data_IF_665603781416
#
_entry.id   IF_665603781416
#
_cell.length_a   1.000
_cell.length_b   1.000
_cell.length_c   1.000
_cell.angle_alpha   90.00
_cell.angle_beta   90.00
_cell.angle_gamma   90.00
#
_symmetry.space_group_name_H-M   'P 1'
#
loop_
_entity.id
_entity.type
_entity.pdbx_description
1 polymer ?
#
# COMPACT_ATOMS: atom_id res chain seq x y z
N UNK A 1 -22.69 -64.59 33.32
CA UNK A 1 -21.98 -64.35 31.93
C UNK A 1 -22.02 -62.87 31.92
N UNK A 2 -20.73 -62.58 31.79
CA UNK A 2 -20.45 -60.90 32.38
C UNK A 2 -19.73 -60.48 31.11
N UNK A 3 -20.77 -58.75 30.41
CA UNK A 3 -20.60 -58.14 29.55
C UNK A 3 -19.60 -57.11 30.23
N UNK A 4 -18.66 -56.99 29.76
CA UNK A 4 -17.46 -55.98 29.76
C UNK A 4 -17.69 -55.19 28.39
N UNK A 5 -18.38 -54.15 28.64
CA UNK A 5 -18.18 -52.96 28.12
C UNK A 5 -16.81 -52.14 28.21
N UNK A 6 -16.45 -52.31 26.15
CA UNK A 6 -15.26 -51.67 26.04
C UNK A 6 -15.45 -50.00 25.75
N UNK A 7 -15.41 -49.63 26.77
CA UNK A 7 -15.31 -48.31 26.14
C UNK A 7 -14.03 -47.58 25.88
N UNK A 8 -14.25 -47.48 23.99
CA UNK A 8 -12.90 -46.76 23.70
C UNK A 8 -13.10 -45.55 23.84
N UNK A 9 -12.31 -44.54 24.59
CA UNK A 9 -12.12 -42.96 24.92
C UNK A 9 -11.81 -43.09 23.57
N UNK A 10 -12.21 -42.06 22.27
CA UNK A 10 -11.57 -41.22 21.60
C UNK A 10 -11.34 -39.96 22.32
N UNK A 11 -9.99 -39.98 22.84
CA UNK A 11 -9.32 -38.68 22.70
C UNK A 11 -9.17 -38.41 21.53
N UNK A 12 -10.12 -37.57 20.85
CA UNK A 12 -9.74 -36.57 20.19
C UNK A 12 -8.73 -35.38 20.07
N UNK A 13 -7.05 -35.86 19.86
CA UNK A 13 -6.40 -34.89 20.03
C UNK A 13 -6.97 -33.41 19.64
N UNK A 14 -7.53 -32.47 19.50
CA UNK A 14 -7.60 -31.47 18.82
C UNK A 14 -6.34 -30.62 18.92
N UNK A 15 -5.72 -31.25 17.44
CA UNK A 15 -5.03 -30.99 17.04
C UNK A 15 -4.31 -29.38 16.61
N UNK A 16 -4.02 -28.35 17.65
CA UNK A 16 -4.52 -27.08 18.13
C UNK A 16 -3.72 -26.07 16.86
N UNK A 17 -4.09 -26.10 15.82
CA UNK A 17 -3.72 -25.68 13.95
C UNK A 17 -2.76 -24.70 14.65
N UNK A 18 -1.59 -24.32 14.43
CA UNK A 18 -0.64 -23.35 14.72
C UNK A 18 -0.86 -22.43 13.98
N UNK A 19 -1.22 -21.41 14.36
CA UNK A 19 -1.41 -19.93 13.80
C UNK A 19 -0.86 -19.65 12.52
N UNK A 20 -1.75 -19.51 11.44
CA UNK A 20 -0.99 -18.53 10.59
C UNK A 20 0.42 -17.79 10.42
N UNK A 21 1.34 -18.33 9.03
CA UNK A 21 2.27 -16.67 8.84
C UNK A 21 1.28 -15.84 7.97
N UNK A 22 1.95 -14.72 8.17
CA UNK A 22 2.01 -13.64 7.29
C UNK A 22 2.67 -13.16 6.39
N UNK A 23 2.87 -13.13 5.08
CA UNK A 23 3.54 -12.29 4.27
C UNK A 23 2.78 -11.11 3.76
N UNK A 24 3.35 -9.94 3.94
CA UNK A 24 2.82 -9.12 3.26
C UNK A 24 3.96 -8.19 2.99
N UNK A 25 3.97 -8.49 1.04
CA UNK A 25 4.69 -7.67 -0.10
C UNK A 25 3.68 -6.49 -0.57
N UNK A 26 4.75 -5.46 -0.78
CA UNK A 26 3.74 -3.93 -0.42
C UNK A 26 5.03 -3.52 -1.48
N UNK A 27 4.69 -3.37 -2.35
CA UNK A 27 5.32 -2.40 -3.77
C UNK A 27 4.88 -0.78 -3.95
N UNK A 28 6.34 -0.05 -3.62
CA UNK A 28 6.31 1.25 -4.04
C UNK A 28 5.78 1.92 -5.26
N UNK A 29 5.06 2.65 -5.57
CA UNK A 29 4.51 3.62 -6.78
C UNK A 29 3.68 2.82 -7.81
N UNK A 30 3.34 1.70 -7.37
CA UNK A 30 3.02 0.45 -8.50
C UNK A 30 1.80 0.46 -9.22
N UNK A 31 1.50 0.95 -10.68
CA UNK A 31 0.38 1.33 -10.98
C UNK A 31 -1.15 0.09 -10.74
N UNK A 32 -2.31 -0.07 -10.90
CA UNK A 32 -3.06 -0.60 -11.11
C UNK A 32 -3.42 -1.69 -11.79
N UNK A 33 -2.49 -1.28 -13.46
CA UNK A 33 -2.22 -1.77 -14.46
C UNK A 33 -0.83 -2.65 -14.65
N UNK A 34 0.13 -2.61 -13.50
CA UNK A 34 1.35 -2.76 -13.70
C UNK A 34 1.30 -4.57 -13.53
N UNK A 35 0.14 -5.38 -13.32
CA UNK A 35 0.29 -6.40 -13.41
C UNK A 35 -0.46 -7.43 -14.71
N UNK A 36 -0.08 -8.89 -15.21
CA UNK A 36 -0.77 -9.05 -16.52
C UNK A 36 -2.24 -9.46 -15.85
N UNK A 37 -2.62 -10.01 -14.46
CA UNK A 37 -3.73 -10.38 -14.11
C UNK A 37 -4.95 -8.88 -14.25
N UNK A 38 -4.37 -7.61 -14.35
CA UNK A 38 -4.81 -6.74 -14.53
C UNK A 38 -4.74 -6.17 -15.79
N UNK A 39 -4.38 -6.73 -17.15
CA UNK A 39 -4.28 -6.42 -18.21
C UNK A 39 -3.09 -5.36 -18.72
N UNK A 40 -1.77 -5.90 -18.29
CA UNK A 40 -1.01 -5.54 -18.82
C UNK A 40 0.12 -6.60 -20.02
N UNK A 41 0.01 -5.49 -20.87
CA UNK A 41 0.84 -6.42 -21.93
C UNK A 41 2.24 -6.29 -22.34
N UNK A 42 2.28 -5.16 -21.81
CA UNK A 42 3.99 -4.95 -21.82
C UNK A 42 4.78 -5.95 -20.44
N UNK A 43 4.03 -5.90 -19.47
CA UNK A 43 4.72 -5.98 -18.68
C UNK A 43 4.65 -7.38 -18.16
N UNK A 44 5.60 -8.03 -17.79
CA UNK A 44 5.92 -9.40 -17.75
C UNK A 44 5.62 -9.73 -16.11
N UNK A 45 4.69 -10.45 -15.60
CA UNK A 45 4.50 -10.56 -14.03
C UNK A 45 3.88 -12.10 -13.83
N UNK A 46 4.70 -13.25 -14.63
CA UNK A 46 4.14 -14.50 -14.70
C UNK A 46 4.39 -14.92 -12.66
N UNK A 47 4.76 -15.01 -12.61
CA UNK A 47 4.73 -15.07 -10.73
C UNK A 47 3.64 -14.47 -9.90
N UNK A 48 3.54 -13.58 -10.22
CA UNK A 48 2.24 -12.33 -9.67
C UNK A 48 1.35 -12.70 -10.05
N UNK A 49 1.04 -13.05 -11.48
CA UNK A 49 0.14 -14.01 -11.90
C UNK A 49 -0.46 -15.30 -11.34
N UNK A 50 0.54 -16.18 -11.32
CA UNK A 50 0.65 -16.87 -10.81
C UNK A 50 0.15 -17.34 -9.34
N UNK A 51 0.35 -16.33 -8.35
CA UNK A 51 -0.25 -15.92 -7.22
C UNK A 51 -1.74 -15.65 -6.96
N UNK A 52 -2.10 -15.00 -8.06
CA UNK A 52 -3.23 -14.70 -8.34
C UNK A 52 -3.92 -15.53 -8.48
N UNK A 53 -3.28 -16.42 -9.68
CA UNK A 53 -4.91 -17.57 -9.85
C UNK A 53 -4.90 -18.50 -8.44
N UNK A 54 -3.87 -18.39 -7.89
CA UNK A 54 -3.59 -19.55 -6.57
C UNK A 54 -4.39 -19.06 -5.60
N UNK A 55 -5.01 -17.56 -5.51
CA UNK A 55 -5.88 -16.58 -4.37
C UNK A 55 -6.64 -16.12 -4.67
N UNK A 56 -7.39 -15.06 -3.91
CA UNK A 56 -8.52 -13.79 -4.51
C UNK A 56 -7.90 -12.63 -5.14
N UNK A 57 -8.54 -11.84 -6.35
CA UNK A 57 -8.13 -10.92 -6.32
C UNK A 57 -9.11 -9.65 -6.06
N UNK A 58 -8.89 -8.74 -5.76
CA UNK A 58 -9.87 -7.52 -5.09
C UNK A 58 -9.80 -6.83 -6.08
N UNK A 59 -10.92 -6.97 -7.08
CA UNK A 59 -11.00 -5.35 -8.39
C UNK A 59 -11.18 -4.00 -7.61
N UNK A 60 -11.42 -4.06 -6.52
CA UNK A 60 -11.53 -3.05 -5.68
C UNK A 60 -10.65 -2.82 -4.23
N UNK A 61 -9.43 -3.05 -4.57
CA UNK A 61 -8.59 -2.86 -3.53
C UNK A 61 -8.10 -1.37 -3.53
N UNK A 62 -7.96 -0.73 -2.45
CA UNK A 62 -7.54 0.47 -1.83
C UNK A 62 -6.16 0.85 -1.42
N UNK A 63 -4.78 1.66 -1.47
CA UNK A 63 -4.51 2.62 -0.37
C UNK A 63 -5.10 3.46 -0.01
N UNK A 64 -4.87 3.52 1.19
CA UNK A 64 -5.37 4.82 2.39
C UNK A 64 -5.10 5.81 1.83
N UNK A 65 -4.21 6.55 1.24
CA UNK A 65 -3.75 7.43 0.24
C UNK A 65 -3.00 7.57 -1.05
N UNK A 66 -3.13 8.29 -1.66
CA UNK A 66 -2.28 8.34 -2.66
C UNK A 66 -1.02 8.58 -2.84
N UNK A 67 -0.17 8.60 -1.56
CA UNK A 67 1.02 8.58 -1.05
C UNK A 67 1.41 7.68 -0.11
N UNK A 68 3.07 7.52 -0.21
CA UNK A 68 3.62 6.56 0.19
C UNK A 68 3.70 6.40 2.40
N UNK A 69 3.71 6.86 2.75
CA UNK A 69 4.04 7.45 4.19
C UNK A 69 2.41 7.41 4.78
N UNK A 70 1.38 8.24 4.77
CA UNK A 70 0.15 7.55 5.26
C UNK A 70 -0.22 6.24 5.00
N UNK A 71 -0.56 6.21 3.56
CA UNK A 71 -0.82 4.81 3.69
C UNK A 71 -0.11 3.71 4.29
N UNK A 72 1.64 3.71 4.16
CA UNK A 72 2.13 2.96 5.04
C UNK A 72 1.74 2.61 6.69
N UNK A 73 1.62 3.58 6.90
CA UNK A 73 0.86 4.00 8.51
C UNK A 73 -0.15 3.64 9.27
N UNK A 74 -1.31 3.09 8.00
CA UNK A 74 -2.51 3.04 8.46
C UNK A 74 -2.47 1.14 7.56
N UNK A 75 -1.85 0.74 6.92
CA UNK A 75 -1.32 -0.55 6.99
C UNK A 75 -0.74 -1.00 8.42
N UNK A 76 0.61 -0.24 9.02
CA UNK A 76 0.70 -0.76 10.20
C UNK A 76 -0.04 -0.55 11.52
N UNK A 77 -1.31 0.39 11.68
CA UNK A 77 -1.97 0.67 12.49
C UNK A 77 -3.28 0.37 12.61
N UNK A 78 -4.11 -0.17 11.31
CA UNK A 78 -5.34 -0.35 11.33
C UNK A 78 -6.61 1.28 11.26
N UNK A 79 -5.36 2.05 10.96
CA UNK A 79 -6.22 3.56 11.34
C UNK A 79 -6.25 4.48 10.34
N UNK A 80 -7.24 5.70 9.54
CA UNK A 80 -7.27 6.33 8.54
C UNK A 80 -5.64 7.88 8.78
N UNK A 81 -5.04 7.67 7.70
CA UNK A 81 -4.35 8.77 7.63
C UNK A 81 -4.71 10.39 8.42
N UNK A 82 -5.60 10.29 7.70
CA UNK A 82 -6.50 11.42 8.65
C UNK A 82 -6.51 11.60 10.41
N UNK A 83 -6.23 9.92 10.92
CA UNK A 83 -6.56 10.30 12.36
C UNK A 83 -5.44 10.09 12.95
N UNK A 84 -4.57 9.65 11.84
CA UNK A 84 -2.71 9.66 12.68
C UNK A 84 -2.24 11.04 12.35
N UNK A 85 -2.83 11.80 11.44
CA UNK A 85 -1.90 13.29 11.05
C UNK A 85 -0.74 13.14 10.45
N UNK A 86 -0.36 12.02 9.54
CA UNK A 86 0.18 11.24 8.65
C UNK A 86 -0.66 11.15 7.25
N UNK A 87 -0.24 12.15 6.91
CA UNK A 87 -0.95 13.05 5.74
C UNK A 87 -0.38 13.22 4.27
N UNK A 88 1.01 13.76 4.60
CA UNK A 88 1.90 13.27 3.50
C UNK A 88 2.97 12.73 3.53
N UNK A 89 3.77 12.01 2.58
CA UNK A 89 4.96 11.36 2.75
C UNK A 89 6.15 12.01 3.30
N UNK A 90 6.71 11.74 4.54
CA UNK A 90 7.94 12.35 5.41
C UNK A 90 8.76 12.35 4.32
N UNK A 91 9.52 14.01 4.58
CA UNK A 91 10.02 14.89 4.03
C UNK A 91 9.31 15.79 3.02
N UNK A 92 7.90 16.11 3.34
CA UNK A 92 7.15 16.93 2.17
C UNK A 92 8.25 17.60 1.51
N UNK A 93 8.00 17.31 0.35
CA UNK A 93 8.21 18.23 -0.27
C UNK A 93 6.97 19.25 -0.91
N UNK A 94 6.13 19.20 -0.14
CA UNK A 94 4.64 20.39 -0.25
C UNK A 94 4.60 21.73 0.28
N UNK A 95 5.59 21.63 1.42
CA UNK A 95 5.71 23.30 1.85
C UNK A 95 6.34 24.19 1.19
N UNK A 96 6.89 24.10 0.07
CA UNK A 96 6.92 24.95 -1.00
C UNK A 96 6.70 25.79 -2.03
N UNK A 97 5.38 25.65 -1.85
CA UNK A 97 4.38 26.19 -2.94
C UNK A 97 3.95 27.43 -1.88
N UNK A 98 4.00 28.59 -1.80
CA UNK A 98 3.84 29.74 -1.13
C UNK A 98 1.99 30.66 -1.56
N UNK A 99 2.24 30.49 -2.85
CA UNK A 99 1.05 31.10 -3.11
C UNK A 99 -0.05 30.38 -4.11
N UNK A 100 -0.25 29.16 -3.67
CA UNK A 100 -1.58 28.53 -3.66
C UNK A 100 -2.94 28.73 -3.14
N UNK A 101 -3.61 28.25 -3.27
CA UNK A 101 -4.99 28.76 -3.12
C UNK A 101 -5.73 28.02 -1.19
N UNK A 102 -4.25 27.09 -0.79
CA UNK A 102 -4.78 27.06 0.61
C UNK A 102 -3.57 26.73 1.56
N UNK A 103 -3.67 27.07 2.27
CA UNK A 103 -2.32 26.71 3.31
C UNK A 103 -2.81 25.31 3.79
N UNK A 104 -1.57 24.38 3.56
CA UNK A 104 -1.67 23.12 3.91
C UNK A 104 -1.39 22.80 5.25
N UNK A 105 -1.82 21.85 6.37
CA UNK A 105 -1.86 21.66 7.21
C UNK A 105 -0.36 20.77 7.49
N UNK A 106 0.24 21.34 8.45
CA UNK A 106 1.52 20.23 9.20
C UNK A 106 0.78 18.90 9.10
N UNK A 107 1.98 18.02 8.58
CA UNK A 107 1.88 16.55 9.08
C UNK A 107 3.17 15.91 9.99
N UNK A 108 2.54 15.10 10.53
CA UNK A 108 3.54 14.31 11.52
C UNK A 108 4.59 13.63 10.23
N UNK A 109 6.14 13.76 10.93
CA UNK A 109 7.20 13.02 10.44
C UNK A 109 7.30 11.97 11.18
N UNK A 110 6.31 11.10 11.86
CA UNK A 110 7.01 9.42 12.06
C UNK A 110 6.10 9.49 13.08
N UNK A 111 5.64 7.49 13.31
CA UNK A 111 4.57 7.21 13.33
C UNK A 111 4.71 7.28 14.99
N UNK A 112 3.91 7.96 15.66
CA UNK A 112 4.34 7.73 16.75
C UNK A 112 4.27 6.54 17.84
N UNK A 113 5.24 6.44 18.68
CA UNK A 113 4.94 4.94 19.67
C UNK A 113 3.73 4.44 20.52
N UNK A 114 2.85 5.90 20.74
CA UNK A 114 1.90 5.17 21.45
C UNK A 114 0.57 4.24 20.52
N UNK A 115 0.83 4.50 19.16
CA UNK A 115 0.25 3.86 18.08
C UNK A 115 0.38 2.53 18.17
N UNK A 116 -0.02 1.68 18.34
CA UNK A 116 -0.29 0.16 18.68
C UNK A 116 0.00 -0.63 17.57
N UNK A 117 1.13 -0.52 16.41
CA UNK A 117 1.13 -1.55 15.30
C UNK A 117 0.95 -3.14 15.19
N UNK A 118 0.37 -3.53 14.26
CA UNK A 118 0.41 -4.97 13.92
C UNK A 118 1.36 -5.70 14.73
N UNK A 119 2.88 -5.40 13.74
CA UNK A 119 3.61 -6.09 14.92
C UNK A 119 3.74 -6.14 16.26
N UNK A 120 3.30 -5.29 16.98
CA UNK A 120 3.80 -5.60 18.65
C UNK A 120 2.02 -6.27 19.08
N UNK A 121 1.18 -6.19 18.25
CA UNK A 121 -0.06 -6.80 18.51
C UNK A 121 0.11 -8.25 18.03
N UNK A 122 1.03 -8.71 17.13
CA UNK A 122 1.61 -9.97 17.43
C UNK A 122 2.71 -10.60 17.74
N UNK A 123 3.36 -9.84 18.12
CA UNK A 123 4.25 -10.25 18.90
C UNK A 123 3.73 -10.77 20.29
N UNK A 124 2.94 -10.18 20.71
CA UNK A 124 2.32 -10.78 21.93
C UNK A 124 1.40 -11.95 21.95
N UNK A 125 1.60 -12.48 20.81
CA UNK A 125 1.14 -13.83 20.18
C UNK A 125 2.15 -14.59 19.71
N UNK A 126 3.24 -14.63 20.19
CA UNK A 126 4.58 -15.22 19.53
C UNK A 126 4.62 -15.39 18.22
N UNK A 127 4.70 -14.14 17.23
CA UNK A 127 5.32 -14.28 16.45
C UNK A 127 6.53 -13.39 16.27
N UNK A 128 7.43 -14.00 15.47
CA UNK A 128 8.59 -13.63 14.96
C UNK A 128 8.16 -12.42 14.07
N UNK A 129 8.70 -11.09 13.83
CA UNK A 129 8.31 -10.28 12.97
C UNK A 129 9.74 -9.84 12.32
N UNK A 130 9.81 -9.42 10.93
CA UNK A 130 10.62 -8.73 9.98
C UNK A 130 10.33 -7.63 8.93
N UNK A 131 10.62 -6.49 8.98
CA UNK A 131 10.53 -5.70 7.99
C UNK A 131 11.68 -5.57 7.26
N UNK A 132 11.63 -5.91 6.08
CA UNK A 132 12.92 -6.26 5.43
C UNK A 132 12.64 -5.32 3.75
N UNK A 133 12.81 -3.95 3.94
CA UNK A 133 12.79 -3.22 2.92
C UNK A 133 12.07 -1.39 3.48
N UNK A 134 11.66 -0.68 2.61
CA UNK A 134 11.49 0.56 2.87
C UNK A 134 10.56 0.76 4.28
N UNK A 135 11.05 1.40 4.89
CA UNK A 135 9.83 1.59 6.18
C UNK A 135 8.91 2.93 6.26
N UNK A 136 9.76 4.27 6.03
CA UNK A 136 9.32 5.30 5.69
C UNK A 136 8.02 5.87 6.93
N UNK A 137 8.51 5.41 8.10
CA UNK A 137 7.68 6.09 9.14
C UNK A 137 7.69 6.75 10.36
N UNK A 138 9.41 7.22 10.08
CA UNK A 138 10.34 7.70 10.95
C UNK A 138 11.38 7.61 11.14
N UNK A 139 12.56 8.49 11.81
CA UNK A 139 14.10 8.33 11.92
C UNK A 139 14.19 7.21 13.04
N UNK A 140 15.59 7.82 13.65
CA UNK A 140 16.15 7.10 14.69
C UNK A 140 15.21 7.32 15.93
N UNK A 141 14.60 6.58 16.57
CA UNK A 141 13.43 6.17 17.99
C UNK A 141 12.11 5.74 17.39
N UNK A 142 12.07 5.83 15.98
CA UNK A 142 11.00 5.37 15.62
C UNK A 142 10.97 4.59 14.16
N UNK A 143 12.07 3.75 14.34
CA UNK A 143 12.66 2.48 13.73
C UNK A 143 11.62 1.47 13.82
N UNK A 144 11.56 0.28 12.61
CA UNK A 144 10.75 -0.53 12.72
C UNK A 144 10.64 -1.62 14.24
N UNK A 145 11.91 -1.92 14.46
CA UNK A 145 12.47 -2.08 16.09
C UNK A 145 11.88 -1.33 16.75
N UNK A 146 11.83 0.03 16.82
CA UNK A 146 11.02 0.78 18.22
C UNK A 146 9.14 0.94 17.99
N UNK A 147 9.15 -0.09 16.77
CA UNK A 147 7.29 0.01 16.35
C UNK A 147 7.22 -1.71 16.28
N UNK A 148 7.98 -3.23 17.41
CA UNK A 148 7.54 -3.91 17.62
C UNK A 148 7.68 -4.78 16.49
N UNK A 149 8.61 -4.48 15.57
CA UNK A 149 9.34 -5.70 14.64
C UNK A 149 10.61 -6.20 15.12
N UNK A 150 10.87 -7.24 15.36
CA UNK A 150 11.98 -8.32 16.08
C UNK A 150 13.24 -8.21 15.46
N UNK A 151 13.23 -7.68 14.01
CA UNK A 151 14.34 -7.77 12.81
C UNK A 151 13.81 -6.48 12.01
N UNK A 152 15.05 -5.64 11.54
CA UNK A 152 14.66 -4.85 10.57
C UNK A 152 16.17 -4.52 9.77
N UNK A 153 15.83 -4.85 8.24
CA UNK A 153 16.57 -4.36 7.30
C UNK A 153 16.27 -3.32 6.40
N UNK A 154 17.03 -2.31 6.31
CA UNK A 154 16.94 -1.38 5.05
C UNK A 154 15.23 -0.14 5.81
N UNK A 155 15.22 -0.79 6.83
CA UNK A 155 13.76 0.27 7.27
C UNK A 155 14.45 1.59 8.25
N UNK A 156 14.45 2.24 7.63
CA UNK A 156 14.30 4.05 8.10
C UNK A 156 13.65 4.92 7.36
N UNK A 157 13.80 6.24 7.83
CA UNK A 157 13.26 7.29 7.27
C UNK A 157 13.11 7.53 5.91
N UNK A 158 13.77 6.57 4.95
CA UNK A 158 14.12 7.11 4.03
C UNK A 158 13.12 6.42 2.85
N UNK A 159 12.69 7.90 2.24
CA UNK A 159 11.35 7.06 0.88
C UNK A 159 11.97 6.90 0.06
N UNK A 160 13.16 6.94 -0.71
CA UNK A 160 13.71 6.40 -1.54
C UNK A 160 15.58 5.99 -1.66
N UNK A 161 16.12 4.98 -2.77
CA UNK A 161 17.14 5.01 -3.12
C UNK A 161 17.64 5.98 -3.98
N UNK A 162 19.31 6.19 -3.67
CA UNK A 162 19.79 7.02 -4.63
C UNK A 162 20.49 5.90 -6.10
N UNK A 163 20.16 4.73 -5.84
CA UNK A 163 20.15 3.42 -6.65
C UNK A 163 19.55 2.31 -6.14
N UNK A 164 19.32 1.50 -7.85
CA UNK A 164 19.00 0.45 -7.01
C UNK A 164 20.13 -0.47 -6.95
N UNK A 165 21.56 -0.11 -7.68
CA UNK A 165 23.06 -1.15 -7.31
C UNK A 165 23.67 -0.87 -6.65
N UNK A 166 24.07 -1.24 -5.48
CA UNK A 166 25.73 -1.68 -4.58
C UNK A 166 26.58 -1.05 -5.24
N UNK A 167 27.22 -0.16 -4.97
CA UNK A 167 27.30 0.44 -3.62
C UNK A 167 26.24 1.64 -3.45
N UNK A 168 25.84 2.22 -4.68
CA UNK A 168 25.15 3.60 -4.49
C UNK A 168 24.22 3.61 -3.77
N UNK A 169 23.34 2.33 -3.57
CA UNK A 169 22.10 2.43 -2.04
C UNK A 169 22.56 2.85 -1.08
N UNK A 170 23.87 2.38 -0.50
CA UNK A 170 24.41 2.60 0.95
C UNK A 170 24.19 3.93 1.26
N UNK A 171 24.83 4.97 0.16
CA UNK A 171 24.80 6.45 0.59
C UNK A 171 23.18 6.79 1.42
N UNK A 172 21.80 5.74 1.03
CA UNK A 172 20.90 6.23 2.10
C UNK A 172 20.51 5.26 2.73
N UNK A 173 20.65 3.92 2.00
CA UNK A 173 20.07 2.94 2.80
C UNK A 173 21.34 2.21 3.58
N UNK A 174 21.50 1.68 4.89
CA UNK A 174 21.84 1.11 5.01
C UNK A 174 22.06 -0.42 5.14
N UNK A 175 22.13 -0.70 4.02
CA UNK A 175 22.36 -2.51 3.91
C UNK A 175 23.56 -2.84 3.12
N UNK A 176 23.89 -3.65 3.33
CA UNK A 176 25.44 -4.25 2.87
C UNK A 176 25.01 -5.13 1.43
N UNK A 177 25.57 -5.20 0.74
CA UNK A 177 25.64 -6.05 -0.41
C UNK A 177 27.21 -6.33 -1.28
N UNK A 178 27.40 -7.07 -2.64
CA UNK A 178 28.33 -6.99 -2.91
C UNK A 178 28.39 -6.41 -4.38
N UNK A 179 29.70 -5.89 -5.04
CA UNK A 179 29.30 -4.89 -5.94
C UNK A 179 28.55 -5.30 -7.38
N UNK A 180 27.65 -4.84 -7.77
CA UNK A 180 26.63 -5.26 -8.79
C UNK A 180 25.70 -6.17 -8.31
N UNK A 181 25.21 -6.35 -7.38
CA UNK A 181 23.84 -6.62 -6.08
C UNK A 181 22.45 -5.75 -6.80
N UNK A 182 21.95 -5.53 -6.63
CA UNK A 182 20.56 -5.00 -7.24
C UNK A 182 19.51 -5.34 -5.85
N UNK A 183 19.10 -3.85 -4.96
CA UNK A 183 18.41 -3.82 -4.23
C UNK A 183 17.20 -4.60 -4.05
N UNK A 184 16.40 -4.86 -4.95
CA UNK A 184 15.04 -5.68 -4.91
C UNK A 184 15.53 -7.05 -4.55
N UNK A 185 16.98 -7.85 -5.45
CA UNK A 185 17.23 -9.48 -4.95
C UNK A 185 17.77 -9.30 -3.86
N UNK A 186 18.62 -8.49 -2.98
CA UNK A 186 19.19 -8.67 -1.86
C UNK A 186 17.75 -8.34 -0.79
N UNK A 187 17.14 -8.08 -0.85
CA UNK A 187 15.96 -8.06 0.08
C UNK A 187 14.94 -8.60 -0.06
N UNK A 188 15.05 -9.64 -1.28
CA UNK A 188 14.64 -10.41 -1.35
C UNK A 188 15.24 -11.92 -0.84
N UNK A 189 16.54 -12.26 -0.76
CA UNK A 189 17.50 -13.07 -0.41
C UNK A 189 17.28 -13.05 1.02
N UNK A 190 17.29 -11.92 2.10
CA UNK A 190 16.89 -12.02 3.30
C UNK A 190 15.26 -12.11 3.74
N UNK A 191 14.48 -11.87 3.00
CA UNK A 191 13.46 -12.14 3.08
C UNK A 191 13.13 -13.56 3.06
N UNK A 192 13.76 -14.05 2.27
CA UNK A 192 13.81 -16.10 2.04
C UNK A 192 15.01 -17.05 3.07
N UNK A 193 15.85 -15.80 3.23
CA UNK A 193 16.76 -16.52 4.48
C UNK A 193 15.66 -16.25 6.06
N UNK A 194 15.12 -14.90 6.25
CA UNK A 194 14.04 -14.97 7.42
C UNK A 194 13.45 -16.18 7.82
N UNK A 195 12.40 -16.57 6.61
CA UNK A 195 11.17 -17.81 6.23
C UNK A 195 12.04 -19.02 7.00
N UNK A 196 13.50 -19.50 5.95
CA UNK A 196 14.15 -20.87 6.66
C UNK A 196 14.08 -20.43 7.77
N UNK A 197 14.65 -19.68 8.47
CA UNK A 197 15.35 -19.44 9.98
C UNK A 197 13.96 -19.74 11.03
N UNK A 198 12.71 -19.49 10.75
CA UNK A 198 11.63 -19.45 11.47
C UNK A 198 10.70 -20.25 11.06
N UNK A 199 11.14 -21.26 10.18
CA UNK A 199 9.95 -22.29 9.73
C UNK A 199 8.99 -23.20 10.85
N UNK A 200 9.72 -23.22 12.21
CA UNK A 200 9.04 -23.66 13.34
C UNK A 200 8.18 -22.88 14.38
N UNK A 201 8.23 -21.66 14.01
CA UNK A 201 7.24 -20.99 14.90
C UNK A 201 6.59 -19.69 13.53
N UNK A 202 5.11 -19.35 14.28
CA UNK A 202 4.02 -18.59 13.89
C UNK A 202 5.98 -17.17 13.53
N UNK A 203 5.47 -16.45 12.14
CA UNK A 203 5.93 -15.25 11.80
C UNK A 203 5.13 -14.26 10.97
N UNK A 204 5.47 -13.25 11.30
CA UNK A 204 4.88 -11.81 10.39
C UNK A 204 6.36 -11.25 9.38
N UNK A 205 6.25 -11.29 7.99
CA UNK A 205 7.37 -10.62 7.20
C UNK A 205 6.48 -9.51 6.50
N UNK A 206 7.20 -8.55 7.00
CA UNK A 206 6.64 -6.93 6.15
C UNK A 206 7.86 -7.45 5.23
N UNK A 207 7.44 -7.16 3.97
CA UNK A 207 8.38 -7.28 2.52
C UNK A 207 7.76 -5.74 2.16
N UNK A 208 8.30 -4.64 2.32
CA UNK A 208 8.20 -3.16 1.41
C UNK A 208 9.22 -3.14 0.27
N UNK A 209 9.11 -3.27 -0.65
CA UNK A 209 10.30 -2.74 -1.41
C UNK A 209 10.33 -1.51 -2.26
N UNK A 210 11.41 -0.98 -2.20
CA UNK A 210 11.56 0.04 -2.93
C UNK A 210 11.36 0.64 -4.18
N UNK A 211 11.24 -0.67 -4.89
CA UNK A 211 11.19 -1.08 -6.23
C UNK A 211 9.28 -0.42 -6.55
N UNK A 212 8.53 -0.02 -6.99
CA UNK A 212 9.24 0.38 -7.96
C UNK A 212 9.55 2.27 -7.87
N UNK A 213 9.97 2.85 -7.10
CA UNK A 213 9.83 4.05 -6.81
C UNK A 213 11.36 4.45 -7.73
N UNK A 214 11.19 5.87 -7.75
CA UNK A 214 12.82 6.68 -8.11
C UNK A 214 13.48 6.38 -7.52
N UNK A 215 14.74 6.22 -7.99
CA UNK A 215 15.13 6.02 -9.29
C UNK A 215 14.58 4.85 -10.36
N UNK A 216 14.48 4.94 -11.74
CA UNK A 216 13.95 4.19 -12.23
C UNK A 216 15.20 3.58 -12.91
N UNK A 217 15.58 2.54 -12.22
CA UNK A 217 16.48 1.52 -13.16
C UNK A 217 16.51 0.05 -12.77
N UNK A 218 16.16 -0.29 -13.78
CA UNK A 218 16.36 -1.72 -14.10
C UNK A 218 17.90 -2.70 -14.56
N UNK A 219 17.93 -3.59 -14.14
CA UNK A 219 18.62 -4.46 -14.70
C UNK A 219 19.15 -4.45 -16.56
N UNK A 220 20.32 -3.66 -16.53
CA UNK A 220 20.24 -3.91 -18.14
C UNK A 220 20.20 -4.85 -19.33
N UNK A 221 20.18 -6.55 -18.57
CA UNK A 221 19.87 -7.30 -19.85
C UNK A 221 17.83 -7.14 -20.08
N UNK A 222 17.48 -7.07 -18.66
CA UNK A 222 16.11 -6.33 -18.73
C UNK A 222 15.36 -5.43 -19.58
N UNK A 223 16.19 -4.46 -18.95
CA UNK A 223 15.66 -3.18 -19.81
C UNK A 223 15.97 -3.52 -21.53
N UNK A 224 16.70 -4.10 -22.03
CA UNK A 224 16.90 -4.45 -23.54
C UNK A 224 16.45 -5.44 -23.95
N UNK A 225 15.37 -6.53 -22.94
CA UNK A 225 14.41 -7.42 -23.28
C UNK A 225 13.55 -5.96 -23.63
N UNK A 226 13.00 -5.43 -22.93
CA UNK A 226 11.76 -4.55 -22.94
C UNK A 226 11.66 -3.69 -24.10
N UNK A 227 12.92 -2.68 -23.91
CA UNK A 227 13.46 -2.02 -25.50
C UNK A 227 13.30 -2.57 -26.61
N UNK A 228 13.25 -3.96 -26.48
CA UNK A 228 13.06 -4.68 -27.72
C UNK A 228 11.39 -4.66 -28.31
N UNK A 229 10.78 -4.71 -27.30
CA UNK A 229 9.59 -4.94 -27.74
C UNK A 229 8.75 -3.43 -27.46
N UNK A 230 9.42 -2.29 -27.06
CA UNK A 230 9.05 -1.28 -26.54
C UNK A 230 7.69 -0.69 -28.22
N UNK A 231 6.39 -0.35 -27.86
CA UNK A 231 5.63 0.62 -28.76
C UNK A 231 5.46 1.98 -28.21
N UNK A 232 5.99 3.02 -28.95
CA UNK A 232 5.58 4.03 -28.50
C UNK A 232 4.05 4.71 -28.27
N UNK A 233 3.38 4.13 -29.40
CA UNK A 233 1.95 4.13 -28.72
C UNK A 233 1.14 3.82 -28.01
N UNK A 234 2.01 2.98 -27.27
CA UNK A 234 1.34 1.80 -26.25
C UNK A 234 1.51 3.05 -25.12
N UNK A 235 0.87 3.35 -24.37
CA UNK A 235 0.74 3.49 -22.87
C UNK A 235 1.38 3.36 -21.44
N UNK A 236 1.86 1.99 -22.22
CA UNK A 236 3.11 1.50 -21.51
C UNK A 236 4.26 0.89 -22.40
N UNK A 237 5.27 1.70 -21.98
CA UNK A 237 6.46 1.41 -22.85
C UNK A 237 7.66 1.91 -22.38
N UNK A 238 8.10 1.94 -21.29
CA UNK A 238 8.99 2.14 -20.43
C UNK A 238 10.20 0.78 -20.00
N UNK A 239 11.57 0.59 -20.77
CA UNK A 239 11.73 -1.02 -20.72
C UNK A 239 12.68 -0.54 -19.10
N UNK A 240 12.86 0.48 -18.66
CA UNK A 240 13.94 0.90 -17.09
C UNK A 240 12.19 0.41 -16.23
N UNK A 241 11.53 0.99 -16.21
CA UNK A 241 10.21 0.65 -15.46
C UNK A 241 10.13 -0.95 -15.69
N UNK A 242 9.86 -1.47 -17.03
CA UNK A 242 9.25 -2.71 -16.76
C UNK A 242 9.88 -3.72 -16.14
N UNK A 243 11.52 -3.29 -15.90
CA UNK A 243 12.85 -4.34 -16.08
C UNK A 243 12.95 -4.12 -14.36
N UNK A 244 12.30 -3.13 -13.99
CA UNK A 244 11.87 -3.19 -12.54
C UNK A 244 10.72 -4.13 -12.06
N UNK A 245 9.90 -3.83 -12.40
CA UNK A 245 8.61 -4.42 -12.40
C UNK A 245 9.24 -6.25 -12.68
N UNK A 246 9.46 -6.73 -13.38
CA UNK A 246 9.99 -7.99 -13.57
C UNK A 246 11.16 -8.93 -12.23
N UNK A 247 11.47 -7.57 -11.97
CA UNK A 247 12.66 -8.20 -10.67
C UNK A 247 11.58 -8.36 -9.68
N UNK A 248 10.44 -7.24 -9.17
CA UNK A 248 9.69 -8.01 -8.39
C UNK A 248 8.91 -9.06 -8.69
N UNK A 249 8.39 -9.61 -9.46
CA UNK A 249 7.88 -10.90 -10.02
C UNK A 249 8.74 -11.83 -9.81
N UNK A 250 9.91 -11.69 -9.66
CA UNK A 250 11.16 -12.42 -9.46
C UNK A 250 11.14 -12.87 -7.67
N UNK A 251 11.02 -11.42 -6.94
CA UNK A 251 11.01 -12.08 -5.82
C UNK A 251 10.09 -12.18 -5.35
N UNK A 252 8.47 -12.13 -5.79
CA UNK A 252 7.45 -12.88 -5.43
C UNK A 252 7.34 -14.10 -5.70
N UNK A 253 7.98 -14.69 -6.58
CA UNK A 253 8.15 -16.08 -7.00
C UNK A 253 9.19 -16.68 -6.10
N UNK A 254 10.68 -16.27 -5.79
CA UNK A 254 11.33 -16.85 -4.87
C UNK A 254 10.81 -16.72 -3.34
N UNK A 255 9.99 -15.65 -3.00
CA UNK A 255 9.30 -15.90 -1.80
C UNK A 255 8.32 -16.85 -1.55
N UNK A 256 7.26 -17.30 -2.35
CA UNK A 256 6.18 -18.27 -2.52
C UNK A 256 7.27 -19.98 -2.55
N UNK A 257 8.07 -19.59 -3.56
CA UNK A 257 9.29 -20.92 -3.55
C UNK A 257 9.86 -21.46 -2.06
N UNK A 258 10.22 -20.42 -1.23
CA UNK A 258 10.71 -20.12 0.02
C UNK A 258 9.61 -21.10 1.03
N UNK A 259 8.68 -20.18 0.90
CA UNK A 259 7.32 -20.71 1.90
C UNK A 259 6.65 -22.34 1.09
N UNK A 260 6.92 -22.83 0.12
CA UNK A 260 6.99 -23.93 -0.86
C UNK A 260 7.48 -24.94 0.12
N UNK A 261 8.90 -24.65 0.01
CA UNK A 261 10.15 -25.38 0.09
C UNK A 261 10.45 -25.77 1.62
N UNK A 262 9.93 -24.90 1.95
CA UNK A 262 9.61 -24.84 3.96
C UNK A 262 8.49 -26.02 4.53
N UNK A 263 7.48 -26.74 4.00
CA UNK A 263 6.09 -26.48 3.97
C UNK A 263 5.25 -25.85 4.46
N UNK A 264 5.46 -24.45 4.59
CA UNK A 264 4.39 -23.50 5.07
C UNK A 264 3.84 -22.95 4.03
N UNK A 265 3.35 -23.24 3.06
CA UNK A 265 2.85 -22.35 2.05
C UNK A 265 0.81 -22.42 2.48
N UNK A 266 0.59 -23.85 2.87
CA UNK A 266 -0.51 -24.00 3.44
C UNK A 266 -0.97 -23.29 4.78
N UNK A 267 0.12 -22.89 5.55
CA UNK A 267 -0.60 -22.50 6.45
C UNK A 267 0.62 -20.58 6.80
N UNK A 268 0.07 -20.38 5.43
CA UNK A 268 0.70 -18.84 5.31
C UNK A 268 -0.40 -18.32 4.21
N UNK A 269 -1.32 -16.94 5.14
CA UNK A 269 -1.63 -16.05 4.10
C UNK A 269 -0.71 -14.84 3.85
N UNK A 270 -0.38 -14.84 2.85
CA UNK A 270 0.22 -13.84 1.65
C UNK A 270 -0.30 -13.09 1.20
N UNK A 271 -0.17 -11.82 1.62
CA UNK A 271 -1.01 -10.34 0.55
C UNK A 271 0.17 -9.96 -0.15
N UNK A 272 -0.32 -9.45 -1.27
CA UNK A 272 0.19 -8.43 -2.57
C UNK A 272 -0.42 -7.09 -2.80
N UNK A 273 -0.03 -6.15 -2.33
CA UNK A 273 -0.68 -4.39 -3.22
C UNK A 273 1.00 -3.51 -3.06
N UNK A 274 -0.19 -2.51 -3.45
CA UNK A 274 0.91 -1.16 -3.42
C UNK A 274 0.52 -0.21 -2.57
N UNK A 275 1.53 0.86 -2.09
CA UNK A 275 1.02 1.72 -0.93
C UNK A 275 0.42 3.04 -1.82
N UNK A 276 0.53 3.01 -3.50
CA UNK A 276 -0.28 4.48 -3.86
C UNK A 276 -0.23 3.91 -5.44
N UNK A 277 -1.25 4.38 -6.26
CA UNK A 277 -0.74 4.39 -7.92
C UNK A 277 0.06 4.98 -8.40
N UNK A 278 0.56 4.00 -9.69
CA UNK A 278 1.91 4.41 -10.27
C UNK A 278 1.73 6.26 -10.50
N UNK A 279 3.05 6.09 -10.90
CA UNK A 279 3.49 7.71 -11.45
C UNK A 279 3.23 7.67 -12.81
N UNK A 280 2.37 8.72 -12.94
CA UNK A 280 1.91 9.37 -14.10
C UNK A 280 2.15 10.47 -14.72
N UNK A 281 3.03 11.38 -13.69
CA UNK A 281 3.48 12.80 -14.35
C UNK A 281 4.75 12.59 -14.93
N UNK A 282 5.20 13.83 -14.79
CA UNK A 282 6.56 14.16 -15.99
C UNK A 282 7.10 14.18 -14.97
N UNK A 283 7.52 14.22 -13.40
CA UNK A 283 8.42 14.12 -12.93
C UNK A 283 9.94 13.61 -13.33
N UNK A 284 9.62 12.33 -13.52
CA UNK A 284 10.80 12.08 -13.85
C UNK A 284 11.56 12.16 -15.27
N UNK A 285 11.81 12.28 -15.72
CA UNK A 285 12.67 12.53 -16.65
C UNK A 285 12.17 13.09 -18.07
N UNK A 286 11.35 13.76 -17.66
CA UNK A 286 10.16 14.52 -18.34
C UNK A 286 9.16 13.60 -19.33
N UNK A 287 9.01 12.49 -18.83
CA UNK A 287 7.83 10.87 -18.87
C UNK A 287 7.26 10.71 -18.65
N UNK A 288 6.06 10.13 -18.28
CA UNK A 288 5.20 8.94 -17.27
C UNK A 288 6.37 8.12 -17.16
N UNK A 289 6.37 7.30 -16.39
CA UNK A 289 6.73 6.00 -15.32
C UNK A 289 5.87 4.97 -15.79
N UNK A 290 4.94 4.90 -15.78
CA UNK A 290 3.84 4.08 -16.42
C UNK A 290 2.13 5.02 -16.73
N UNK A 291 1.40 3.67 -16.87
CA UNK A 291 -0.02 3.87 -17.35
C UNK A 291 -0.98 3.92 -16.51
N UNK A 292 -1.88 4.49 -16.12
CA UNK A 292 -3.11 3.76 -15.38
C UNK A 292 -4.70 3.94 -15.88
N UNK A 293 -4.15 3.96 -17.15
CA UNK A 293 -5.61 3.79 -18.23
C UNK A 293 -6.66 2.28 -17.55
N UNK A 294 -7.43 2.18 -17.51
CA UNK A 294 -8.18 3.18 -17.82
C UNK A 294 -8.61 4.79 -16.74
N UNK A 295 -7.79 3.71 -15.36
CA UNK A 295 -8.37 5.05 -14.42
C UNK A 295 -7.37 5.99 -14.29
N UNK A 296 -8.26 7.36 -13.93
CA UNK A 296 -7.61 8.95 -14.43
C UNK A 296 -6.65 8.88 -13.30
N UNK A 297 -5.27 9.90 -13.93
CA UNK A 297 -4.16 9.87 -13.30
C UNK A 297 -3.25 9.05 -12.57
N UNK A 298 -2.42 8.99 -11.69
CA UNK A 298 -2.04 8.61 -10.62
C UNK A 298 -1.73 8.81 -9.25
N UNK A 299 -0.22 8.94 -8.72
CA UNK A 299 0.20 9.07 -7.65
C UNK A 299 0.21 10.62 -7.01
N UNK A 300 -0.51 11.12 -5.79
CA UNK A 300 -0.37 12.50 -5.71
C UNK A 300 -1.80 12.51 -5.67
N UNK A 301 -2.91 11.83 -6.07
CA UNK A 301 -4.34 11.83 -6.63
C UNK A 301 -5.34 11.35 -5.77
N UNK A 302 -6.38 11.87 -5.44
CA UNK A 302 -7.28 10.77 -5.00
C UNK A 302 -8.58 10.30 -5.74
N UNK A 303 -8.21 10.78 -7.46
CA UNK A 303 -8.80 10.05 -8.28
C UNK A 303 -8.56 8.40 -8.12
N UNK A 304 -8.98 7.70 -8.94
CA UNK A 304 -8.94 6.02 -8.82
C UNK A 304 -7.68 5.91 -9.32
N UNK A 305 -7.10 6.44 -9.90
CA UNK A 305 -5.46 5.61 -11.12
C UNK A 305 -4.46 6.03 -9.44
N UNK A 306 -4.92 6.78 -8.42
CA UNK A 306 -3.96 7.43 -7.65
C UNK A 306 -4.03 6.76 -6.29
N UNK A 307 -5.00 5.69 -5.87
CA UNK A 307 -5.77 5.28 -4.91
C UNK A 307 -6.25 3.88 -5.04
N UNK A 308 -6.82 3.45 -6.27
CA UNK A 308 -7.15 2.07 -6.77
C UNK A 308 -5.79 1.53 -7.12
N UNK A 309 -5.14 0.20 -6.25
CA UNK A 309 -3.75 -0.42 -6.32
C UNK A 309 -4.25 -1.81 -6.68
N UNK A 310 -3.02 -2.61 -6.81
CA UNK A 310 -3.08 -4.34 -7.75
C UNK A 310 -3.43 -4.68 -6.22
N UNK A 311 -4.13 -5.78 -6.05
CA UNK A 311 -4.39 -5.83 -4.58
C UNK A 311 -5.09 -7.78 -4.84
N UNK A 312 -3.75 -8.54 -4.08
CA UNK A 312 -4.44 -9.98 -3.92
C UNK A 312 -4.24 -10.53 -2.74
N UNK A 313 -4.65 -11.67 -1.56
CA UNK A 313 -4.55 -12.45 -0.83
C UNK A 313 -4.67 -13.73 -1.54
N UNK A 314 -3.39 -14.34 -0.87
CA UNK A 314 -3.56 -16.64 -1.08
C UNK A 314 -3.66 -17.23 -0.09
N UNK A 315 -4.04 -17.96 0.04
CA UNK A 315 -3.71 -19.03 1.00
C UNK A 315 -3.97 -20.60 0.94
N UNK A 316 -3.41 -20.73 1.15
CA UNK A 316 -4.13 -22.02 -0.01
C UNK A 316 -4.56 -23.28 0.80
N UNK A 317 -5.91 -23.91 0.63
CA UNK A 317 -6.79 -24.77 1.48
C UNK A 317 -7.70 -23.69 1.77
N UNK A 318 -7.64 -22.28 2.31
CA UNK A 318 -8.93 -21.28 2.98
C UNK A 318 -9.24 -20.09 1.87
N UNK A 319 -8.59 -20.07 1.04
CA UNK A 319 -8.71 -19.01 0.26
C UNK A 319 -9.37 -19.77 -1.15
N UNK A 320 -10.77 -19.20 -1.38
CA UNK A 320 -10.69 -20.36 -2.91
C UNK A 320 -10.07 -19.57 -4.13
N UNK A 321 -9.16 -20.79 -4.90
CA UNK A 321 -8.68 -20.09 -6.07
C UNK A 321 -8.98 -19.41 -7.05
N UNK A 322 -8.51 -18.62 -7.84
CA UNK A 322 -9.20 -18.38 -9.11
C UNK A 322 -9.98 -17.55 -8.36
N UNK A 323 -10.92 -17.09 -7.45
CA UNK A 323 -12.14 -16.07 -6.89
C UNK A 323 -11.20 -14.57 -7.23
N UNK A 324 -12.48 -13.80 -7.34
CA UNK A 324 -12.72 -12.24 -6.91
C UNK A 324 -13.59 -11.49 -6.07
N UNK A 325 -12.83 -10.92 -5.37
CA UNK A 325 -13.95 -9.41 -4.20
C UNK A 325 -14.04 -8.49 -4.90
N UNK A 326 -15.07 -7.44 -5.19
CA UNK A 326 -15.90 -6.78 -5.70
C UNK A 326 -15.87 -5.52 -4.44
N UNK A 327 -15.75 -5.87 -2.82
CA UNK A 327 -16.17 -5.07 -2.19
C UNK A 327 -14.68 -4.87 -2.14
N UNK A 328 -14.97 -3.08 -1.41
CA UNK A 328 -13.62 -2.43 -1.30
C UNK A 328 -12.78 -2.90 0.18
N UNK A 329 -11.79 -3.08 0.26
CA UNK A 329 -10.58 -3.43 0.53
C UNK A 329 -9.70 -2.34 1.11
N UNK A 330 -9.32 -1.76 1.62
CA UNK A 330 -8.10 -0.85 2.07
C UNK A 330 -7.49 -1.26 2.85
N UNK A 331 -6.09 0.09 2.87
CA UNK A 331 -4.89 -0.46 3.84
C UNK A 331 -5.64 -0.45 5.34
N UNK A 332 -6.17 -0.01 6.01
CA UNK A 332 -6.65 0.23 7.70
C UNK A 332 -7.26 -1.28 7.67
N UNK A 333 -7.52 -2.15 6.41
CA UNK A 333 -8.26 -3.72 6.71
C UNK A 333 -6.83 -4.75 7.25
N UNK A 334 -5.82 -4.21 6.87
CA UNK A 334 -4.84 -5.61 6.83
C UNK A 334 -4.72 -6.04 8.24
N UNK A 335 -4.17 -4.66 9.26
CA UNK A 335 -4.05 -5.01 10.68
C UNK A 335 -5.25 -5.67 11.07
N UNK A 336 -6.25 -5.35 11.18
CA UNK A 336 -7.50 -6.35 12.31
C UNK A 336 -7.58 -7.58 11.28
N UNK A 337 -7.13 -7.29 10.42
CA UNK A 337 -7.36 -9.15 9.40
C UNK A 337 -6.52 -9.72 10.28
N UNK A 338 -5.20 -9.51 9.96
CA UNK A 338 -3.93 -10.16 10.74
C UNK A 338 -4.35 -10.58 12.29
N UNK A 339 -4.76 -8.85 12.40
CA UNK A 339 -4.96 -9.51 14.03
C UNK A 339 -5.92 -10.88 14.75
N UNK A 340 -6.75 -10.78 13.87
CA UNK A 340 -8.25 -11.36 13.88
C UNK A 340 -7.74 -13.49 13.52
N UNK A 341 -7.12 -13.40 12.73
CA UNK A 341 -6.31 -14.54 12.43
C UNK A 341 -5.48 -15.32 13.35
N UNK A 342 -4.68 -14.29 13.96
CA UNK A 342 -3.63 -14.68 15.00
C UNK A 342 -4.49 -14.90 16.45
N UNK A 343 -5.43 -14.53 16.80
CA UNK A 343 -6.16 -14.35 18.04
C UNK A 343 -5.63 -12.87 18.63
N UNK A 344 -4.83 -12.15 18.25
CA UNK A 344 -5.02 -10.70 18.63
C UNK A 344 -5.85 -9.71 18.43
N UNK A 345 -5.99 -8.52 18.52
CA UNK A 345 -6.82 -7.45 18.75
C UNK A 345 -5.86 -6.45 17.85
N UNK A 346 -6.32 -5.29 17.21
CA UNK A 346 -6.39 -4.31 17.19
C UNK A 346 -6.45 -2.30 17.86
N UNK A 347 -6.32 -2.46 18.96
CA UNK A 347 -6.41 -1.33 19.67
C UNK A 347 -7.22 -0.08 18.78
N UNK A 348 -8.41 0.11 18.95
CA UNK A 348 -8.94 1.35 18.10
C UNK A 348 -8.63 1.49 16.41
N UNK A 349 -8.65 0.29 15.38
CA UNK A 349 -8.51 0.32 14.17
C UNK A 349 -9.77 1.04 13.78
N UNK A 350 -9.35 2.10 12.71
CA UNK A 350 -10.50 2.26 11.75
C UNK A 350 -11.20 0.93 10.42
N UNK A 351 -10.27 0.46 10.23
CA UNK A 351 -10.07 -0.68 9.36
C UNK A 351 -10.75 -1.99 10.51
N UNK A 352 -11.65 -2.95 9.44
CA UNK A 352 -12.50 -3.69 9.32
C UNK A 352 -11.54 -5.11 9.18
N UNK A 353 -11.64 -6.66 10.27
CA UNK A 353 -10.90 -7.28 9.53
C UNK A 353 -12.01 -8.31 8.03
N UNK A 354 -11.28 -8.18 7.10
CA UNK A 354 -11.89 -9.06 5.86
C UNK A 354 -11.61 -10.85 5.96
N UNK A 355 -11.47 -11.14 7.21
CA UNK A 355 -11.56 -12.89 7.10
C UNK A 355 -12.35 -13.72 6.72
N UNK A 356 -14.07 -12.00 6.59
CA UNK A 356 -15.28 -13.03 5.94
C UNK A 356 -15.07 -13.11 4.46
N UNK A 357 -14.02 -12.12 3.74
CA UNK A 357 -14.18 -12.03 2.67
C UNK A 357 -13.35 -13.20 2.03
N UNK A 358 -12.21 -13.30 2.95
CA UNK A 358 -11.07 -14.49 2.71
C UNK A 358 -12.06 -15.60 2.67
N UNK A 359 -12.74 -15.99 2.96
CA UNK A 359 -13.91 -17.50 2.81
C UNK A 359 -14.98 -17.30 2.10
N UNK A 360 -14.94 -16.36 0.94
CA UNK A 360 -15.90 -15.67 0.32
C UNK A 360 -17.14 -15.62 0.91
N UNK A 361 -17.40 -14.66 1.61
CA UNK A 361 -18.49 -14.09 2.37
C UNK A 361 -18.52 -12.92 2.37
N UNK A 362 -19.43 -11.67 2.57
CA UNK A 362 -19.64 -10.50 2.44
C UNK A 362 -19.46 -9.54 3.81
N UNK A 363 -19.17 -8.75 3.31
CA UNK A 363 -19.05 -7.13 5.11
C UNK A 363 -20.47 -6.23 4.64
N UNK A 364 -20.74 -6.69 3.51
CA UNK A 364 -22.12 -5.93 2.84
C UNK A 364 -21.39 -3.73 2.36
N UNK A 365 -22.38 -3.82 2.35
CA UNK A 365 -22.13 -1.65 2.02
C UNK A 365 -21.47 -1.07 3.12
N UNK A 366 -20.17 -0.36 2.76
CA UNK A 366 -19.41 0.34 3.77
C UNK A 366 -19.23 1.87 3.34
N UNK A 367 -19.04 2.19 4.21
CA UNK A 367 -18.28 4.14 3.89
C UNK A 367 -16.98 3.77 3.90
N UNK A 368 -16.25 3.90 3.22
CA UNK A 368 -14.52 4.15 2.50
C UNK A 368 -13.75 5.25 2.68
N UNK A 369 -12.81 6.25 2.94
CA UNK A 369 -12.49 7.33 3.09
C UNK A 369 -10.82 7.50 2.70
N UNK A 370 -10.70 8.72 2.43
CA UNK A 370 -9.34 9.58 1.68
C UNK A 370 -9.10 10.64 2.19
N UNK A 371 -8.01 11.19 2.75
CA UNK A 371 -7.77 12.62 3.32
C UNK A 371 -6.88 12.89 2.90
N UNK A 372 -6.26 13.68 1.55
CA UNK A 372 -5.02 14.36 1.33
C UNK A 372 -5.11 16.13 1.30
N UNK A 373 -4.92 16.76 2.31
CA UNK A 373 -5.26 17.80 2.46
C UNK A 373 -3.77 18.68 1.83
N UNK A 374 -3.27 17.85 0.76
CA UNK A 374 -1.81 18.39 0.13
C UNK A 374 -1.94 18.84 -1.10
N UNK A 375 -1.15 19.55 -1.94
CA UNK A 375 -0.91 19.67 -2.98
C UNK A 375 0.70 18.68 -3.52
N UNK A 376 0.40 17.76 -4.41
CA UNK A 376 1.17 16.99 -4.64
C UNK A 376 2.37 17.26 -5.92
N UNK A 377 3.37 17.19 -5.80
CA UNK A 377 4.51 17.37 -6.84
C UNK A 377 4.16 16.80 -7.73
N UNK A 378 3.36 15.27 -7.93
CA UNK A 378 2.48 15.32 -8.88
C UNK A 378 1.30 16.14 -9.66
N UNK A 379 1.27 16.96 -9.35
CA UNK A 379 -0.28 18.29 -9.58
C UNK A 379 -1.17 17.58 -8.90
N UNK A 380 -1.58 16.89 -8.15
CA UNK A 380 -2.68 16.67 -7.16
C UNK A 380 -2.72 18.10 -6.24
N UNK A 381 -4.31 18.33 -6.03
CA UNK A 381 -4.81 18.88 -5.42
C UNK A 381 -5.35 18.61 -3.96
N UNK A 382 -5.51 19.44 -2.91
CA UNK A 382 -6.38 18.90 -1.44
C UNK A 382 -7.34 18.65 -1.80
N UNK A 383 -7.44 17.39 -1.12
CA UNK A 383 -9.26 17.00 -1.51
C UNK A 383 -9.20 15.95 -0.32
N UNK A 384 -10.75 15.33 -0.14
CA UNK A 384 -10.99 14.45 0.65
C UNK A 384 -11.94 13.66 -0.28
N UNK A 385 -11.88 12.44 -0.09
CA UNK A 385 -12.91 11.50 -0.63
C UNK A 385 -13.72 10.32 0.16
N UNK A 386 -14.69 10.03 -0.36
CA UNK A 386 -15.42 8.90 0.19
C UNK A 386 -16.17 7.85 -1.24
N UNK A 387 -16.51 6.81 -0.81
CA UNK A 387 -16.98 5.83 -1.58
C UNK A 387 -18.01 5.45 -1.00
N UNK A 388 -19.43 4.80 -1.41
CA UNK A 388 -20.46 4.10 -0.96
C UNK A 388 -20.51 3.28 -2.21
N UNK A 389 -20.68 2.01 -2.25
CA UNK A 389 -21.41 1.06 -3.07
C UNK A 389 -20.73 1.64 -4.22
N UNK A 390 -21.41 1.58 -5.33
CA UNK A 390 -20.66 2.22 -6.48
C UNK A 390 -20.29 3.42 -6.72
N UNK A 391 -21.00 4.63 -6.16
CA UNK A 391 -20.35 5.91 -5.97
C UNK A 391 -19.10 6.37 -4.95
N UNK A 392 -18.44 7.53 -5.91
CA UNK A 392 -17.45 8.18 -5.21
C UNK A 392 -17.65 9.49 -5.60
N UNK A 393 -17.31 10.32 -4.23
CA UNK A 393 -17.61 12.12 -3.73
C UNK A 393 -16.30 12.23 -3.46
N UNK A 394 -15.62 13.16 -4.61
CA UNK A 394 -14.47 13.76 -4.11
C UNK A 394 -14.84 15.37 -3.64
N UNK A 395 -14.21 15.89 -2.32
CA UNK A 395 -14.47 17.28 -1.73
C UNK A 395 -13.42 17.87 -2.26
N UNK A 396 -12.85 19.05 -2.73
CA UNK A 396 -11.52 19.85 -3.12
C UNK A 396 -12.03 21.40 -1.97
N UNK A 397 -11.37 21.18 -1.21
CA UNK A 397 -10.56 22.28 -0.27
C UNK A 397 -10.60 23.63 -0.78
N UNK A 398 -9.72 23.77 -1.71
CA UNK A 398 -9.56 25.24 -2.36
C UNK A 398 -11.19 25.71 -2.67
N UNK A 399 -12.14 25.00 -2.96
CA UNK A 399 -13.10 26.06 -3.54
C UNK A 399 -14.39 25.31 -2.59
N UNK A 400 -14.81 24.52 -1.74
CA UNK A 400 -15.21 23.40 -1.44
C UNK A 400 -16.31 22.66 -2.25
N UNK A 401 -15.82 22.75 -3.84
CA UNK A 401 -16.37 21.70 -4.82
C UNK A 401 -16.18 20.72 -4.69
N UNK A 402 -17.74 20.03 -5.33
CA UNK A 402 -17.55 18.71 -5.57
C UNK A 402 -17.71 17.93 -6.53
N UNK A 403 -16.97 16.59 -7.16
CA UNK A 403 -16.85 16.00 -7.74
C UNK A 403 -18.15 14.66 -7.48
N UNK A 404 -18.48 13.73 -8.34
CA UNK A 404 -19.61 12.77 -8.31
C UNK A 404 -19.37 11.31 -9.26
N UNK A 405 -18.85 10.28 -8.92
CA UNK A 405 -18.66 9.39 -10.14
C UNK A 405 -19.44 7.98 -9.36
N UNK A 406 -19.95 7.79 -10.61
CA UNK A 406 -20.24 6.05 -10.66
C UNK A 406 -19.21 4.81 -11.19
N UNK A 407 -18.27 4.69 -10.30
CA UNK A 407 -17.43 3.42 -10.77
C UNK A 407 -17.57 2.48 -11.19
N UNK A 408 -19.11 1.65 -11.22
CA UNK A 408 -19.43 0.75 -11.60
C UNK A 408 -19.40 0.87 -13.60
N UNK A 409 -19.94 2.11 -13.35
CA UNK A 409 -19.96 2.52 -15.20
C UNK A 409 -19.09 3.70 -15.73
N UNK A 410 -18.61 4.42 -14.96
CA UNK A 410 -17.26 5.44 -15.76
C UNK A 410 -15.89 5.00 -14.34
N UNK A 411 -15.44 3.87 -14.29
CA UNK A 411 -14.29 3.52 -13.86
C UNK A 411 -13.04 4.31 -13.72
N UNK A 412 -12.87 5.93 -15.08
CA UNK A 412 -12.06 6.48 -15.24
C UNK A 412 -12.47 7.89 -15.01
N UNK A 413 -13.68 7.61 -13.78
CA UNK A 413 -14.06 9.20 -13.77
C UNK A 413 -14.27 10.75 -14.85
N UNK A 414 -14.99 10.09 -15.79
CA UNK A 414 -14.77 10.88 -16.82
C UNK A 414 -16.03 11.48 -16.89
N UNK A 415 -17.08 11.27 -16.46
CA UNK A 415 -18.46 11.78 -16.17
C UNK A 415 -18.65 12.12 -14.47
N UNK A 416 -18.86 13.71 -14.23
CA UNK A 416 -18.95 13.76 -13.01
C UNK A 416 -20.65 14.35 -13.03
N UNK A 417 -21.30 13.72 -12.14
CA UNK A 417 -22.64 13.40 -11.74
C UNK A 417 -23.17 14.49 -10.23
N UNK A 418 -22.32 15.75 -9.97
CA UNK A 418 -22.24 15.99 -8.54
C UNK A 418 -23.91 16.91 -9.18
N UNK A 419 -23.91 17.63 -10.33
CA UNK A 419 -24.93 18.20 -10.47
C UNK A 419 -26.31 17.77 -11.18
N UNK A 420 -26.51 16.47 -11.83
CA UNK A 420 -27.49 15.73 -11.75
C UNK A 420 -27.74 14.92 -10.65
N UNK A 421 -27.15 14.26 -9.92
CA UNK A 421 -27.39 13.52 -9.03
C UNK A 421 -27.12 14.46 -7.78
N UNK A 422 -27.55 15.88 -7.45
CA UNK A 422 -27.28 16.80 -6.49
C UNK A 422 -27.80 16.18 -5.07
N UNK A 423 -28.79 15.65 -4.72
CA UNK A 423 -29.35 15.46 -3.29
C UNK A 423 -28.43 14.19 -2.94
N UNK A 424 -27.85 12.95 -3.65
CA UNK A 424 -26.65 12.11 -3.88
C UNK A 424 -25.20 12.50 -3.09
N UNK A 425 -25.03 13.79 -4.09
CA UNK A 425 -23.56 14.72 -3.94
C UNK A 425 -23.93 15.23 -2.59
N UNK A 426 -24.98 15.84 -1.96
CA UNK A 426 -24.75 16.17 -0.83
C UNK A 426 -25.33 15.38 0.28
N UNK A 427 -25.70 14.29 0.10
CA UNK A 427 -25.40 13.04 1.53
C UNK A 427 -24.59 12.74 1.38
N UNK A 428 -23.57 12.58 0.19
CA UNK A 428 -22.28 11.74 0.53
C UNK A 428 -21.45 13.20 0.98
N UNK A 429 -21.38 14.34 0.87
CA UNK A 429 -20.60 15.41 0.96
C UNK A 429 -21.15 15.55 2.98
N UNK A 430 -22.34 15.34 3.31
CA UNK A 430 -22.25 15.72 4.45
C UNK A 430 -21.63 14.64 5.01
N UNK A 431 -21.72 13.12 4.61
CA UNK A 431 -21.22 11.90 5.38
C UNK A 431 -20.00 11.95 5.69
N UNK A 432 -19.27 12.65 4.10
CA UNK A 432 -17.73 12.82 4.05
C UNK A 432 -17.36 14.00 5.37
N UNK A 433 -17.75 14.74 5.66
CA UNK A 433 -17.87 16.38 6.74
C UNK A 433 -17.98 15.56 7.93
N UNK A 434 -18.74 14.77 8.28
CA UNK A 434 -18.58 14.28 9.25
C UNK A 434 -17.59 13.06 9.66
N UNK A 435 -17.53 12.31 8.43
CA UNK A 435 -15.73 11.85 9.10
C UNK A 435 -14.70 12.51 9.22
N UNK A 436 -14.30 13.80 8.31
CA UNK A 436 -13.25 14.34 8.58
C UNK A 436 -13.16 15.27 10.27
N UNK A 437 -14.60 15.27 10.77
CA UNK A 437 -14.88 16.05 12.12
C UNK A 437 -14.31 14.33 13.39
N UNK A 438 -15.22 13.30 12.67
CA UNK A 438 -14.95 12.21 13.89
C UNK A 438 -13.48 11.53 14.08
N UNK A 439 -12.62 11.83 12.85
CA UNK A 439 -11.75 11.64 13.03
C UNK A 439 -10.30 13.08 13.12
N UNK A 440 -10.81 13.69 13.61
CA UNK A 440 -10.13 15.21 13.89
C UNK A 440 -9.31 15.41 12.92
N UNK A 441 -9.57 15.59 11.65
CA UNK A 441 -8.86 15.67 10.16
C UNK A 441 -8.37 16.84 10.38
N UNK A 442 -6.94 17.11 10.17
CA UNK A 442 -6.47 18.16 9.77
C UNK A 442 -6.87 18.78 8.27
N UNK A 443 -7.39 20.48 8.83
CA UNK A 443 -7.93 20.56 7.27
C UNK A 443 -6.87 22.47 6.86
N UNK A 444 -7.04 22.20 5.36
CA UNK A 444 -6.32 22.86 5.02
C UNK A 444 -7.26 24.52 5.34
N UNK A 445 -5.86 25.78 6.02
CA UNK A 445 -6.71 27.06 5.41
C UNK A 445 -6.77 27.93 4.27
N UNK A 446 -7.68 28.88 4.52
CA UNK A 446 -7.27 29.83 3.14
C UNK A 446 -6.08 30.68 3.01
N UNK A 447 -4.94 31.09 2.54
CA UNK A 447 -4.03 31.44 2.33
C UNK A 447 -4.07 33.10 1.77
N UNK A 448 -3.34 33.71 2.26
CA UNK A 448 -3.81 35.58 2.50
C UNK A 448 -2.46 35.59 1.27
N UNK A 449 -1.55 35.07 1.48
CA UNK A 449 -0.54 35.34 -0.58
C UNK A 449 -1.23 34.61 -1.35
N UNK A 450 -2.31 34.26 -1.26
CA UNK A 450 -2.93 33.89 -2.69
C UNK A 450 -2.82 34.86 -4.11
N UNK A 451 -1.63 33.57 -5.13
CA UNK A 451 -1.78 34.53 -6.45
C UNK A 451 -1.79 33.74 -7.83
N UNK A 452 -3.23 33.70 -8.48
CA UNK A 452 -3.24 32.68 -9.52
C UNK A 452 -1.94 32.93 -10.36
N UNK A 453 -0.99 33.72 -11.16
CA UNK A 453 -0.33 33.45 -11.56
C UNK A 453 1.04 33.30 -11.11
N UNK A 454 1.21 33.00 -9.94
CA UNK A 454 2.17 32.55 -9.06
C UNK A 454 2.14 31.16 -8.55
N UNK A 455 0.92 30.52 -8.28
CA UNK A 455 0.04 29.34 -8.30
C UNK A 455 1.32 28.05 -8.02
N UNK A 456 2.06 28.02 -8.94
CA UNK A 456 3.08 27.39 -9.26
C UNK A 456 4.32 27.33 -8.94
N UNK A 457 4.71 28.91 -8.15
CA UNK A 457 6.09 28.87 -8.27
C UNK A 457 6.59 28.25 -6.60
N UNK A 458 7.50 27.74 -6.65
CA UNK A 458 8.18 26.59 -6.08
C UNK A 458 9.33 28.01 -5.13
N UNK A 459 9.04 28.19 -4.01
CA UNK A 459 9.61 28.87 -3.01
C UNK A 459 11.22 28.12 -2.45
N UNK A 460 11.50 29.02 -1.65
CA UNK A 460 12.86 28.44 -0.86
C UNK A 460 12.62 27.34 -0.07
N UNK A 461 13.54 26.30 0.48
CA UNK A 461 12.56 24.73 1.39
C UNK A 461 12.60 26.13 2.49
N UNK A 462 11.94 25.50 3.45
CA UNK A 462 11.08 26.43 4.93
C UNK A 462 12.73 25.33 5.33
N UNK A 463 13.44 26.54 6.57
CA UNK A 463 14.03 25.96 7.37
C UNK A 463 13.65 24.62 7.99
N UNK A 464 14.33 24.00 8.90
CA UNK A 464 14.38 22.80 9.52
C UNK A 464 13.05 23.00 10.55
N UNK A 465 12.27 22.06 9.96
CA UNK A 465 10.72 22.38 11.55
C UNK A 465 11.49 21.87 12.24
N UNK A 466 11.80 22.52 13.58
CA UNK A 466 12.30 22.04 14.75
C UNK A 466 11.06 21.79 15.45
N UNK A 467 11.14 20.10 15.68
CA UNK A 467 10.21 19.42 16.27
C UNK A 467 10.12 20.23 17.85
N UNK A 468 8.84 20.45 18.01
CA UNK A 468 8.38 21.30 19.56
C UNK A 468 7.21 20.27 19.82
#
# INVERSE_FOLDING_TARGET
>A
MNRRSFLASMTAFAQTRRPPNFVFILIDDYGWRDTGYNGSTYYETPNIDKLARSGMIFTDGYSASPVCSPTRSAIMTGKYPARLHITSHLQGASNRLHFTKVLQPSARLALPLEEVTIAEALRDRGYKSACIGKWHLGAKGFLPTDQGFDVAYAGDEAGSTNSFFFPQWQKKIPLDGAPGDYLTDRLTTLAVDFIAANKDRPFFLYLPHFATHTPIEGKPEKVKKYDAKADPVQPQNYGEYAAMIESVDESVGRVVAALRENGLLSNTLIFFTADNGGVTSLEWKKRPVTSNLPLRVGKGHVYEGGIRVPTLASWVGVIKAGSTCREPVLSVDYAPTMAELAGARMKAADGVSITKLLRGGSLGERDVFWHYPHYSPQLGRPAAAMRRGDYKLILFFEDDRVELYNLKNDIGESRDLAATEAARAASMKKRLVAWLRETKAQLPAPNPKYDAAREREVGEPAGPVTAK
#
